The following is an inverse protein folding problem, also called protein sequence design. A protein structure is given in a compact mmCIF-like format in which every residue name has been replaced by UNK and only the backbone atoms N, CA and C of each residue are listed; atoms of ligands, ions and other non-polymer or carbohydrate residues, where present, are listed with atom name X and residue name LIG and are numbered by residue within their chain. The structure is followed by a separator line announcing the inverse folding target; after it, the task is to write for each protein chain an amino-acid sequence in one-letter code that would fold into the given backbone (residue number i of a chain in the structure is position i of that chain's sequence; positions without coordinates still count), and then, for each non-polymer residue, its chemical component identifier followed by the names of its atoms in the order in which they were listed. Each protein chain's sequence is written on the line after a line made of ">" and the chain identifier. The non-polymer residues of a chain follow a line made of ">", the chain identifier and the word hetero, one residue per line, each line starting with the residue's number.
data_IF_562450676783
#
_entry.id   IF_562450676783
#
_cell.length_a   1.000
_cell.length_b   1.000
_cell.length_c   1.000
_cell.angle_alpha   90.00
_cell.angle_beta   90.00
_cell.angle_gamma   90.00
#
_symmetry.space_group_name_H-M   'P 1'
#
loop_
_entity.id
_entity.type
_entity.pdbx_description
1 polymer ?
#
# COMPACT_ATOMS: atom_id res chain seq x y z
N UNK A 1 -26.70 15.51 42.36
CA UNK A 1 -27.18 16.78 41.68
C UNK A 1 -27.25 18.41 41.96
N UNK A 2 -26.01 19.29 42.32
CA UNK A 2 -26.06 20.09 42.70
C UNK A 2 -26.69 21.82 42.72
N UNK A 3 -27.52 22.09 43.56
CA UNK A 3 -28.59 23.01 43.71
C UNK A 3 -27.51 24.54 43.51
N UNK A 4 -26.23 24.27 43.78
CA UNK A 4 -25.44 25.61 43.29
C UNK A 4 -24.93 26.02 42.01
N UNK A 5 -24.83 24.88 40.83
CA UNK A 5 -25.24 25.88 39.64
C UNK A 5 -26.85 26.36 38.95
N UNK A 6 -27.32 26.07 39.88
CA UNK A 6 -28.68 26.56 39.45
C UNK A 6 -28.96 28.14 39.95
N UNK A 7 -28.29 28.55 41.26
CA UNK A 7 -27.92 29.94 41.77
C UNK A 7 -27.22 30.90 40.96
N UNK A 8 -26.28 30.48 39.82
CA UNK A 8 -25.27 31.02 39.44
C UNK A 8 -25.73 31.68 38.38
N UNK A 9 -26.91 30.87 37.82
CA UNK A 9 -27.44 31.00 36.81
C UNK A 9 -28.71 32.69 36.80
N UNK A 10 -28.78 32.33 37.52
CA UNK A 10 -30.22 33.63 38.02
C UNK A 10 -29.23 34.90 38.25
N UNK A 11 -28.47 35.20 37.93
CA UNK A 11 -27.57 36.89 38.39
C UNK A 11 -26.72 37.24 37.05
N UNK A 12 -26.79 36.35 36.43
CA UNK A 12 -25.92 36.73 34.54
C UNK A 12 -27.02 37.27 33.79
N UNK A 13 -26.63 38.69 33.32
CA UNK A 13 -27.71 39.58 32.29
C UNK A 13 -27.41 38.32 31.18
N UNK A 14 -29.21 38.34 30.39
CA UNK A 14 -29.10 37.64 29.55
C UNK A 14 -27.79 38.02 28.16
N UNK A 15 -27.70 39.22 27.73
CA UNK A 15 -26.75 39.44 27.41
C UNK A 15 -24.89 39.13 27.34
N UNK A 16 -25.17 38.74 28.74
CA UNK A 16 -23.74 38.43 28.84
C UNK A 16 -23.68 36.51 28.61
N UNK A 17 -25.19 36.03 28.98
CA UNK A 17 -25.25 34.42 28.59
C UNK A 17 -25.11 34.14 27.07
N UNK A 18 -25.87 35.27 26.14
CA UNK A 18 -26.15 34.99 24.98
C UNK A 18 -24.13 35.03 24.20
N UNK A 19 -23.44 36.22 24.99
CA UNK A 19 -22.03 36.08 24.58
C UNK A 19 -21.56 34.67 24.77
N UNK A 20 -21.51 34.24 25.60
CA UNK A 20 -20.95 33.17 26.67
C UNK A 20 -21.30 31.96 25.23
N UNK A 21 -22.85 31.48 25.08
CA UNK A 21 -23.15 30.62 23.77
C UNK A 21 -22.68 31.03 22.70
N UNK A 22 -22.41 31.79 22.33
CA UNK A 22 -21.86 32.19 20.89
C UNK A 22 -20.44 31.72 20.80
N UNK A 23 -19.33 32.54 22.18
CA UNK A 23 -18.03 32.26 22.03
C UNK A 23 -18.19 30.37 22.24
N UNK A 24 -18.26 29.95 23.08
CA UNK A 24 -18.36 28.97 22.94
C UNK A 24 -18.95 27.77 21.53
N UNK A 25 -19.76 28.59 21.03
CA UNK A 25 -20.87 27.67 19.61
C UNK A 25 -19.66 27.53 18.65
N UNK A 26 -18.28 28.87 18.81
CA UNK A 26 -17.34 29.30 17.74
C UNK A 26 -16.23 28.38 17.79
N UNK A 27 -16.26 27.40 19.38
CA UNK A 27 -14.90 26.87 19.71
C UNK A 27 -15.29 25.51 19.42
N UNK A 28 -16.32 25.38 18.70
CA UNK A 28 -16.82 23.78 18.61
C UNK A 28 -16.58 24.00 16.74
N UNK A 29 -16.22 24.39 15.94
CA UNK A 29 -16.31 24.63 14.33
C UNK A 29 -14.56 24.28 13.98
N UNK A 30 -13.93 24.36 14.97
CA UNK A 30 -12.00 24.22 14.74
C UNK A 30 -12.12 22.56 15.12
N UNK A 31 -12.41 21.44 15.50
CA UNK A 31 -12.18 20.14 15.30
C UNK A 31 -12.28 19.45 14.26
N UNK A 32 -12.53 20.05 13.18
CA UNK A 32 -12.94 19.14 12.22
C UNK A 32 -11.83 18.49 11.05
N UNK A 33 -10.42 19.04 11.30
CA UNK A 33 -9.43 18.88 10.31
C UNK A 33 -8.24 17.83 10.30
N UNK A 34 -8.42 17.86 12.20
CA UNK A 34 -7.00 17.26 12.18
C UNK A 34 -6.49 15.76 11.90
N UNK A 35 -7.90 14.85 12.52
CA UNK A 35 -8.04 13.85 12.02
C UNK A 35 -7.34 12.51 11.34
N UNK A 36 -7.62 13.63 9.65
CA UNK A 36 -7.04 12.86 8.60
C UNK A 36 -5.65 12.50 8.32
N UNK A 37 -5.03 14.01 8.52
CA UNK A 37 -3.15 14.41 8.46
C UNK A 37 -2.58 13.42 9.36
N UNK A 38 -3.22 12.98 10.66
CA UNK A 38 -2.41 12.11 11.66
C UNK A 38 -2.74 10.79 11.24
N UNK A 39 -3.85 10.44 10.78
CA UNK A 39 -4.07 8.92 10.37
C UNK A 39 -2.93 8.84 9.35
N UNK A 40 -2.62 9.65 8.06
CA UNK A 40 -1.47 9.54 6.87
C UNK A 40 -0.77 9.40 7.24
N UNK A 41 -0.01 10.62 8.72
CA UNK A 41 1.28 10.20 9.13
C UNK A 41 1.79 8.86 9.40
N UNK A 42 0.43 8.08 10.55
CA UNK A 42 1.06 7.15 11.13
C UNK A 42 1.16 6.22 9.75
N UNK A 43 0.35 6.05 8.97
CA UNK A 43 0.42 5.41 7.76
C UNK A 43 1.63 4.33 7.19
N UNK A 44 1.82 6.25 6.89
CA UNK A 44 2.85 6.63 5.66
C UNK A 44 4.51 5.85 6.85
N UNK A 45 4.11 5.95 8.21
CA UNK A 45 5.79 5.75 9.03
C UNK A 45 5.55 4.10 9.04
N UNK A 46 3.97 3.62 9.32
CA UNK A 46 3.78 1.96 8.90
C UNK A 46 4.31 1.11 7.74
N UNK A 47 3.82 1.76 6.61
CA UNK A 47 4.46 1.61 5.31
C UNK A 47 6.12 1.50 5.30
N UNK A 48 6.79 2.58 5.90
CA UNK A 48 8.29 2.69 5.59
C UNK A 48 8.74 1.83 6.98
N UNK A 49 8.19 1.23 7.88
CA UNK A 49 9.01 0.29 8.55
C UNK A 49 9.11 -0.94 8.43
N UNK A 50 7.72 -1.70 7.21
CA UNK A 50 7.42 -2.66 6.46
C UNK A 50 8.15 -2.86 5.57
N UNK A 51 8.94 -1.58 4.78
CA UNK A 51 9.56 -1.92 3.59
C UNK A 51 10.76 -1.93 4.13
N UNK A 52 11.73 -1.26 5.18
CA UNK A 52 12.82 -1.35 5.72
C UNK A 52 13.13 -2.97 6.77
N UNK A 53 11.92 -3.05 6.95
CA UNK A 53 12.24 -4.59 7.70
C UNK A 53 12.09 -5.66 7.28
N UNK A 54 12.02 -5.43 5.38
CA UNK A 54 11.11 -6.29 4.54
C UNK A 54 10.39 -7.59 5.09
N UNK A 55 9.33 -6.84 5.49
CA UNK A 55 8.21 -7.94 6.14
C UNK A 55 6.78 -7.62 5.54
N UNK A 56 6.56 -7.47 4.28
CA UNK A 56 5.21 -7.09 3.62
C UNK A 56 4.77 -8.02 2.98
N UNK A 57 3.47 -7.82 2.01
CA UNK A 57 2.85 -8.52 1.34
C UNK A 57 1.83 -7.34 0.92
N UNK A 58 1.88 -7.61 -0.43
CA UNK A 58 1.46 -6.94 -1.70
C UNK A 58 0.16 -7.67 -2.45
N UNK A 59 -0.75 -7.49 -2.48
CA UNK A 59 -2.75 -7.91 -2.99
C UNK A 59 -2.66 -7.19 -3.91
N UNK A 60 -3.01 -8.53 -4.79
CA UNK A 60 -2.76 -7.81 -6.19
C UNK A 60 -4.38 -8.04 -6.95
N UNK A 61 -4.37 -6.60 -7.11
CA UNK A 61 -6.08 -6.60 -7.90
C UNK A 61 -6.25 -6.65 -9.33
N UNK A 62 -5.55 -6.30 -9.80
CA UNK A 62 -4.83 -6.10 -11.33
C UNK A 62 -3.63 -6.06 -12.45
N UNK A 63 -3.27 -6.97 -13.60
CA UNK A 63 -2.55 -7.13 -14.36
C UNK A 63 -2.37 -6.20 -15.51
N UNK A 64 -1.32 -5.32 -15.98
CA UNK A 64 -1.42 -5.17 -17.15
C UNK A 64 -0.30 -5.48 -18.35
N UNK A 65 -0.54 -6.01 -18.90
CA UNK A 65 0.70 -6.82 -19.93
C UNK A 65 0.95 -5.63 -21.19
N UNK A 66 2.28 -6.48 -21.59
CA UNK A 66 3.16 -5.35 -22.15
C UNK A 66 1.67 -4.98 -23.58
N UNK A 67 1.33 -5.93 -24.11
CA UNK A 67 0.65 -5.78 -24.97
C UNK A 67 -0.55 -5.99 -25.09
N UNK A 68 -1.70 -5.72 -23.79
CA UNK A 68 -2.97 -6.07 -23.79
C UNK A 68 -3.48 -5.33 -22.79
N UNK A 69 -4.90 -4.88 -23.03
CA UNK A 69 -5.64 -3.78 -21.87
C UNK A 69 -4.98 -4.56 -20.45
N UNK A 70 -5.63 -3.89 -19.26
CA UNK A 70 -5.71 -4.36 -18.07
C UNK A 70 -6.83 -5.06 -17.61
N UNK A 71 -6.39 -6.17 -17.06
CA UNK A 71 -6.98 -6.98 -16.41
C UNK A 71 -7.29 -7.16 -14.97
N UNK A 72 -8.72 -7.68 -14.27
CA UNK A 72 -8.99 -8.15 -13.39
C UNK A 72 -8.14 -9.01 -12.95
N UNK A 73 -7.15 -9.18 -11.75
CA UNK A 73 -6.93 -10.66 -11.38
C UNK A 73 -8.10 -11.54 -10.12
N UNK A 74 -8.02 -12.58 -10.07
CA UNK A 74 -8.41 -13.42 -9.25
C UNK A 74 -7.85 -13.07 -7.96
N UNK A 75 -8.73 -13.06 -7.04
CA UNK A 75 -8.43 -12.79 -5.90
C UNK A 75 -7.62 -13.95 -5.12
N UNK A 76 -6.69 -13.65 -3.80
CA UNK A 76 -5.04 -14.42 -3.65
C UNK A 76 -4.08 -14.00 -4.19
N UNK A 77 -4.41 -13.83 -5.48
CA UNK A 77 -2.85 -12.89 -6.17
C UNK A 77 -1.84 -12.33 -5.76
N UNK A 78 -0.86 -11.89 -5.37
CA UNK A 78 -0.02 -11.75 -3.63
C UNK A 78 1.26 -12.04 -4.55
N UNK A 79 2.70 -10.96 -3.82
CA UNK A 79 3.68 -11.21 -3.46
C UNK A 79 3.94 -11.02 -2.26
N UNK A 80 4.38 -11.50 -1.40
CA UNK A 80 4.98 -12.00 -0.44
C UNK A 80 6.64 -11.41 -0.27
N UNK A 81 7.20 -10.61 1.09
CA UNK A 81 8.25 -10.60 1.08
C UNK A 81 8.82 -10.67 2.48
N UNK A 82 9.55 -11.75 2.91
CA UNK A 82 9.95 -11.83 4.41
C UNK A 82 11.58 -11.92 4.11
N UNK A 83 12.24 -11.29 4.89
CA UNK A 83 13.66 -10.78 5.16
C UNK A 83 14.47 -11.06 3.90
N UNK A 84 14.92 -11.94 2.91
CA UNK A 84 15.34 -11.90 2.28
C UNK A 84 14.95 -12.93 1.26
N UNK A 85 13.87 -13.14 1.39
CA UNK A 85 12.68 -14.07 0.64
C UNK A 85 11.59 -13.70 0.14
N UNK A 86 11.78 -14.46 -1.36
CA UNK A 86 10.29 -13.78 -1.92
C UNK A 86 9.49 -14.94 -2.25
N UNK A 87 7.98 -14.85 -1.76
CA UNK A 87 7.46 -15.77 -2.69
C UNK A 87 5.95 -14.96 -3.55
N UNK A 88 6.27 -15.48 -4.75
CA UNK A 88 5.08 -14.94 -5.75
C UNK A 88 4.27 -15.72 -6.32
N UNK A 89 2.70 -15.24 -5.75
CA UNK A 89 1.76 -15.69 -6.49
C UNK A 89 0.82 -14.75 -7.74
N UNK A 90 1.59 -14.52 -8.81
CA UNK A 90 1.42 -13.53 -9.50
C UNK A 90 0.69 -14.52 -10.68
N UNK A 91 -0.03 -13.94 -11.75
CA UNK A 91 -0.29 -14.57 -13.21
C UNK A 91 0.32 -13.66 -14.24
N UNK A 92 0.36 -14.51 -15.10
CA UNK A 92 1.89 -13.54 -16.05
C UNK A 92 0.78 -13.66 -17.31
N UNK A 93 0.69 -12.89 -17.89
CA UNK A 93 0.13 -12.83 -19.79
C UNK A 93 1.61 -12.41 -20.59
N UNK A 94 1.53 -12.90 -20.97
CA UNK A 94 3.15 -12.25 -21.79
C UNK A 94 3.66 -13.19 -22.93
N UNK A 95 4.46 -12.61 -24.16
CA UNK A 95 5.11 -13.61 -24.76
C UNK A 95 7.06 -13.67 -24.10
N UNK A 96 7.25 -15.13 -24.83
CA UNK A 96 8.89 -15.36 -24.48
C UNK A 96 9.09 -16.37 -25.11
N UNK A 97 10.81 -16.00 -25.11
CA UNK A 97 11.45 -17.31 -25.84
C UNK A 97 11.05 -19.24 -25.54
N UNK A 98 11.15 -19.24 -23.68
CA UNK A 98 10.87 -20.36 -23.36
C UNK A 98 9.46 -20.84 -23.31
N UNK A 99 7.90 -19.98 -23.82
CA UNK A 99 6.88 -20.49 -23.80
C UNK A 99 6.79 -21.65 -24.89
N UNK A 100 7.02 -22.84 -24.73
CA UNK A 100 6.91 -24.32 -25.71
C UNK A 100 5.58 -24.12 -26.48
N UNK A 101 5.44 -24.01 -27.30
CA UNK A 101 4.76 -24.29 -29.01
C UNK A 101 3.40 -24.87 -28.32
N UNK A 102 2.19 -24.38 -28.28
CA UNK A 102 1.15 -25.53 -27.67
C UNK A 102 0.63 -25.20 -26.01
N UNK A 103 1.57 -24.74 -24.96
CA UNK A 103 1.09 -24.45 -23.85
C UNK A 103 -0.06 -23.32 -24.03
N UNK A 104 -1.15 -23.23 -24.11
CA UNK A 104 -2.53 -22.59 -24.18
C UNK A 104 -2.43 -22.33 -22.25
N UNK A 105 -1.24 -21.83 -21.64
CA UNK A 105 -0.95 -21.64 -20.14
C UNK A 105 -0.39 -20.54 -19.87
N UNK A 106 -0.86 -19.31 -18.95
CA UNK A 106 -0.07 -18.13 -19.12
C UNK A 106 0.99 -18.69 -17.84
N UNK A 107 2.33 -19.39 -18.03
CA UNK A 107 2.83 -19.36 -17.11
C UNK A 107 3.04 -18.42 -15.70
N UNK A 108 2.24 -18.83 -15.05
CA UNK A 108 2.59 -17.96 -13.54
C UNK A 108 3.81 -17.55 -12.96
N UNK A 109 3.97 -16.06 -12.55
CA UNK A 109 4.74 -16.06 -11.74
C UNK A 109 4.87 -16.38 -10.59
N UNK A 110 4.79 -18.27 -10.27
CA UNK A 110 4.07 -18.63 -8.87
C UNK A 110 5.80 -19.48 -8.65
N UNK A 111 6.53 -18.71 -7.58
CA UNK A 111 7.74 -19.28 -7.58
C UNK A 111 8.05 -18.49 -5.82
N UNK A 112 9.03 -19.31 -5.24
CA UNK A 112 9.65 -18.47 -3.94
C UNK A 112 11.55 -18.65 -4.41
N UNK A 113 11.98 -17.35 -4.06
CA UNK A 113 13.41 -17.80 -4.05
C UNK A 113 14.26 -16.78 -3.23
N UNK A 114 14.96 -16.46 -3.19
CA UNK A 114 16.45 -15.12 -2.47
C UNK A 114 16.14 -14.43 -3.15
N UNK A 115 16.44 -13.47 -2.52
CA UNK A 115 16.27 -11.66 -3.07
C UNK A 115 17.85 -10.80 -3.21
N UNK A 116 18.00 -10.76 -4.18
CA UNK A 116 19.32 -10.24 -3.96
C UNK A 116 19.08 -8.94 -4.30
N UNK A 117 20.22 -7.72 -3.87
CA UNK A 117 20.16 -6.03 -4.47
C UNK A 117 18.55 -5.74 -3.99
N UNK A 118 18.26 -5.86 -2.60
CA UNK A 118 17.49 -4.91 -2.48
C UNK A 118 17.69 -3.70 -1.93
N UNK A 119 16.97 -2.56 -2.29
CA UNK A 119 17.12 -1.65 -2.02
C UNK A 119 15.53 -0.68 -1.73
N UNK A 120 15.67 0.17 -0.61
CA UNK A 120 14.78 1.35 -1.18
C UNK A 120 14.95 2.89 -1.18
N UNK A 121 14.62 3.28 -2.14
CA UNK A 121 14.61 4.93 -2.29
C UNK A 121 13.51 5.50 -1.73
N UNK A 122 13.20 6.75 -0.85
CA UNK A 122 12.55 7.72 -1.18
C UNK A 122 12.25 8.81 -2.14
N UNK A 123 12.00 8.49 -3.37
CA UNK A 123 11.95 10.00 -4.62
C UNK A 123 11.17 11.15 -3.89
N UNK A 124 10.44 10.87 -3.55
CA UNK A 124 9.45 11.71 -2.54
C UNK A 124 8.75 11.55 -1.43
N UNK A 125 8.56 12.27 -0.87
CA UNK A 125 7.78 12.16 0.83
C UNK A 125 6.47 10.97 0.66
N UNK A 126 5.64 11.01 -0.28
CA UNK A 126 4.45 10.06 -0.01
C UNK A 126 4.75 9.14 -1.33
N UNK A 127 6.22 8.35 -1.79
CA UNK A 127 6.23 7.91 -2.72
C UNK A 127 7.70 6.74 -2.39
N UNK A 128 7.65 5.39 -1.79
CA UNK A 128 8.76 4.54 -1.81
C UNK A 128 9.02 4.08 -3.13
N UNK A 129 10.63 3.73 -3.44
CA UNK A 129 10.47 2.68 -4.80
C UNK A 129 11.71 1.63 -4.11
N UNK A 130 11.08 0.74 -4.32
CA UNK A 130 11.65 -0.77 -4.09
C UNK A 130 12.30 -1.53 -5.37
N UNK A 131 13.54 -2.31 -5.28
CA UNK A 131 13.96 -2.65 -6.22
C UNK A 131 14.53 -4.15 -5.83
N UNK A 132 15.00 -5.32 -6.33
CA UNK A 132 15.35 -6.25 -6.09
C UNK A 132 15.96 -7.20 -7.20
N UNK A 133 16.48 -8.44 -7.47
CA UNK A 133 16.32 -9.67 -7.97
C UNK A 133 16.22 -10.35 -7.26
N UNK A 134 15.50 -11.72 -8.22
CA UNK A 134 15.48 -13.34 -7.64
C UNK A 134 15.73 -14.30 -8.85
N UNK A 135 16.30 -14.77 -8.75
CA UNK A 135 16.92 -16.10 -9.70
C UNK A 135 16.24 -17.52 -9.29
N UNK A 136 15.75 -18.06 -10.26
CA UNK A 136 14.99 -18.98 -9.88
C UNK A 136 15.39 -20.31 -11.14
N UNK A 137 16.20 -21.03 -10.91
CA UNK A 137 16.93 -21.61 -12.10
C UNK A 137 17.16 -20.88 -13.37
N UNK A 138 17.02 -20.91 -14.76
CA UNK A 138 17.83 -20.12 -15.30
C UNK A 138 17.19 -18.96 -15.48
N UNK A 139 15.94 -18.47 -15.26
CA UNK A 139 15.08 -17.76 -14.99
C UNK A 139 15.57 -16.55 -13.93
N UNK A 140 15.72 -15.10 -14.17
CA UNK A 140 16.23 -13.76 -14.03
C UNK A 140 14.92 -12.62 -13.61
N UNK A 141 14.35 -12.98 -12.87
CA UNK A 141 13.34 -11.66 -12.38
C UNK A 141 13.84 -10.28 -11.64
N UNK A 142 13.70 -9.00 -12.33
CA UNK A 142 13.96 -7.77 -12.12
C UNK A 142 12.76 -7.56 -11.02
N UNK A 143 12.21 -6.76 -10.01
CA UNK A 143 11.13 -6.24 -9.14
C UNK A 143 11.47 -4.95 -9.11
N UNK A 144 10.55 -4.06 -9.76
CA UNK A 144 10.51 -2.62 -9.59
C UNK A 144 9.10 -2.23 -8.85
N UNK A 145 8.94 -2.04 -7.41
CA UNK A 145 8.00 -2.04 -6.98
C UNK A 145 7.97 -0.78 -6.30
N UNK A 146 6.32 0.19 -6.92
CA UNK A 146 6.43 1.74 -6.15
C UNK A 146 5.33 1.41 -5.13
N UNK A 147 5.04 1.93 -4.16
CA UNK A 147 4.53 1.90 -2.70
C UNK A 147 4.06 3.57 -2.34
N UNK A 148 3.01 3.98 -2.38
CA UNK A 148 2.81 5.12 -2.58
C UNK A 148 2.33 5.08 -0.47
N UNK A 149 2.12 6.13 0.21
CA UNK A 149 2.46 6.43 1.57
C UNK A 149 0.83 5.78 1.84
N UNK A 150 -0.11 6.05 0.96
CA UNK A 150 -1.84 5.43 1.16
C UNK A 150 -2.23 3.53 1.19
N UNK A 151 -0.45 3.27 0.76
CA UNK A 151 -0.62 1.83 0.31
C UNK A 151 -0.90 1.45 -1.00
N UNK A 152 -1.24 2.45 -1.62
CA UNK A 152 -1.44 1.76 -3.14
C UNK A 152 -0.02 1.25 -3.74
N UNK A 153 0.29 0.45 -4.75
CA UNK A 153 1.39 -0.03 -4.67
C UNK A 153 1.47 -0.49 -6.55
N UNK A 154 2.52 -0.48 -7.19
CA UNK A 154 2.74 -0.91 -8.24
C UNK A 154 3.70 -1.95 -8.35
N UNK A 155 3.61 -2.59 -8.95
CA UNK A 155 5.00 -3.99 -9.32
C UNK A 155 4.99 -3.82 -10.78
N UNK A 156 5.92 -3.94 -10.80
CA UNK A 156 6.37 -3.81 -12.29
C UNK A 156 7.73 -5.55 -12.62
N UNK A 157 7.41 -6.35 -12.94
CA UNK A 157 8.56 -7.19 -13.11
C UNK A 157 8.86 -7.46 -14.68
N UNK A 158 9.87 -7.32 -14.49
CA UNK A 158 10.66 -7.57 -15.93
C UNK A 158 11.63 -9.14 -16.37
N UNK A 159 10.77 -9.99 -16.40
CA UNK A 159 11.58 -11.68 -16.42
C UNK A 159 12.56 -11.49 -17.37
N UNK A 160 13.55 -12.07 -17.94
CA UNK A 160 14.60 -12.51 -18.70
C UNK A 160 13.98 -13.58 -19.68
N UNK A 161 14.28 -12.79 -20.95
CA UNK A 161 13.45 -13.12 -22.22
C UNK A 161 12.01 -13.58 -22.28
N UNK A 162 11.05 -12.36 -21.96
CA UNK A 162 9.85 -12.02 -21.46
C UNK A 162 9.30 -11.16 -21.51
N UNK A 163 8.11 -10.64 -21.58
CA UNK A 163 7.74 -9.53 -21.78
C UNK A 163 7.66 -9.49 -20.61
N UNK A 164 8.31 -7.26 -19.97
CA UNK A 164 7.59 -7.27 -18.72
C UNK A 164 5.86 -7.02 -18.52
N UNK A 165 5.66 -7.41 -17.20
CA UNK A 165 4.29 -6.79 -16.91
C UNK A 165 4.30 -6.01 -15.35
N UNK A 166 3.07 -5.35 -15.32
CA UNK A 166 2.85 -4.71 -14.10
C UNK A 166 1.52 -5.10 -13.39
N UNK A 167 1.98 -4.88 -12.39
CA UNK A 167 0.58 -5.03 -11.08
C UNK A 167 -0.05 -3.79 -10.82
N UNK A 168 -1.28 -3.85 -10.13
CA UNK A 168 -1.80 -3.00 -9.09
C UNK A 168 -2.42 -3.80 -8.51
N UNK A 169 -2.00 -3.04 -6.85
CA UNK A 169 -2.63 -3.37 -5.47
C UNK A 169 -2.20 -2.69 -4.69
N UNK A 170 -2.57 -3.61 -3.35
CA UNK A 170 -2.32 -2.46 -1.95
C UNK A 170 -1.05 -3.46 -0.98
N UNK A 171 0.02 -2.26 -0.22
CA UNK A 171 1.00 -3.45 0.39
C UNK A 171 0.18 -3.19 1.90
N UNK A 172 0.27 -4.43 2.96
CA UNK A 172 0.07 -4.71 3.83
C UNK A 172 1.05 -5.50 4.62
N UNK A 173 1.11 -5.18 6.20
CA UNK A 173 1.77 -5.95 6.67
C UNK A 173 1.74 -8.02 7.20
N UNK A 174 2.35 -8.71 7.10
CA UNK A 174 2.51 -10.18 6.95
C UNK A 174 1.49 -10.56 8.38
N UNK A 175 0.18 -9.93 8.79
CA UNK A 175 -0.12 -10.30 10.23
C UNK A 175 -1.56 -10.56 9.26
N UNK A 176 -1.85 -10.37 8.01
CA UNK A 176 -3.20 -10.81 7.29
C UNK A 176 -3.24 -11.82 6.46
N UNK A 177 -2.21 -12.81 6.81
CA UNK A 177 -1.55 -14.14 6.12
C UNK A 177 -2.36 -15.19 6.75
#
# INVERSE_FOLDING_TARGET
>A
MNISVCLIFKKLNMKKVLFILMTFSMLLLTACNTGNKVVDVQRAQAIRNLLEARQFVVMVGSMRPMSAPTIQVSQGQKLIIRDNSVASYLPYAGSGQNVGYGASGYKALNFTGTMTDYKVEYPKDNLARVTFKVENGDDLYRFHIEVFMNGKTTIDVDPRGRDAISYSGMIHGLEIL
#
